data_IF_453200685192
#
_entry.id   IF_453200685192
#
_cell.length_a   1.000
_cell.length_b   1.000
_cell.length_c   1.000
_cell.angle_alpha   90.00
_cell.angle_beta   90.00
_cell.angle_gamma   90.00
#
_symmetry.space_group_name_H-M   'P 1'
#
loop_
_entity.id
_entity.type
_entity.pdbx_description
1 polymer ?
#
# COMPACT_ATOMS: atom_id res chain seq x y z
N UNK A 1 -9.54 1.47 -22.39
CA UNK A 1 -9.65 -0.21 -22.12
C UNK A 1 -10.64 0.01 -20.84
N UNK A 2 -11.65 -0.97 -20.54
CA UNK A 2 -12.92 -0.57 -19.71
C UNK A 2 -11.85 -1.99 -18.66
N UNK A 3 -11.94 -1.41 -17.08
CA UNK A 3 -11.47 -1.45 -16.51
C UNK A 3 -12.05 -2.87 -15.73
N UNK A 4 -11.96 -3.85 -16.03
CA UNK A 4 -12.24 -5.42 -15.36
C UNK A 4 -12.13 -5.36 -13.91
N UNK A 5 -13.15 -5.66 -13.19
CA UNK A 5 -13.11 -5.41 -11.92
C UNK A 5 -11.95 -6.12 -10.83
N UNK A 6 -11.24 -6.46 -11.33
CA UNK A 6 -10.47 -7.68 -10.52
C UNK A 6 -8.97 -7.45 -10.82
N UNK A 7 -8.50 -6.81 -11.68
CA UNK A 7 -7.06 -6.03 -11.85
C UNK A 7 -6.92 -4.87 -10.77
N UNK A 8 -5.42 -5.47 -9.83
CA UNK A 8 -4.67 -4.44 -9.10
C UNK A 8 -3.74 -3.91 -10.39
N UNK A 9 -4.26 -2.17 -10.04
CA UNK A 9 -3.78 -0.87 -11.42
C UNK A 9 -2.88 -0.65 -10.43
N UNK A 10 -1.32 -1.05 -10.92
CA UNK A 10 0.05 -0.45 -10.38
C UNK A 10 -0.24 0.76 -10.97
N UNK A 11 -0.21 2.37 -9.74
CA UNK A 11 -0.23 3.31 -10.27
C UNK A 11 1.81 4.01 -10.01
N UNK A 12 2.03 4.03 -11.02
CA UNK A 12 3.99 4.20 -10.74
C UNK A 12 4.10 5.84 -11.11
N UNK A 13 3.01 6.54 -11.67
CA UNK A 13 2.94 7.79 -13.17
C UNK A 13 2.79 8.86 -11.87
N UNK A 14 2.44 9.14 -10.66
CA UNK A 14 2.40 10.14 -9.55
C UNK A 14 3.38 10.26 -8.29
N UNK A 15 3.91 9.36 -8.38
CA UNK A 15 4.09 9.13 -6.79
C UNK A 15 6.06 8.98 -6.66
N UNK A 16 6.84 9.61 -7.35
CA UNK A 16 8.06 8.95 -7.31
C UNK A 16 8.96 9.79 -6.95
N UNK A 17 8.12 10.04 -5.68
CA UNK A 17 9.43 10.67 -4.11
C UNK A 17 10.38 9.58 -3.63
N UNK A 18 10.10 8.18 -3.67
CA UNK A 18 10.90 7.72 -3.35
C UNK A 18 12.38 7.05 -4.61
N UNK A 19 11.75 7.06 -5.64
CA UNK A 19 12.96 6.99 -6.81
C UNK A 19 13.84 8.22 -6.47
N UNK A 20 13.38 9.46 -6.20
CA UNK A 20 14.10 10.48 -6.24
C UNK A 20 15.13 10.37 -4.78
N UNK A 21 14.46 10.38 -3.62
CA UNK A 21 15.32 9.92 -2.42
C UNK A 21 16.42 8.71 -2.90
N UNK A 22 16.25 7.58 -3.71
CA UNK A 22 17.13 6.94 -4.01
C UNK A 22 18.22 7.01 -4.72
N UNK A 23 17.86 7.93 -5.95
CA UNK A 23 18.68 8.67 -6.45
C UNK A 23 20.12 9.76 -5.73
N UNK A 24 19.30 10.39 -4.77
CA UNK A 24 20.15 11.25 -4.26
C UNK A 24 20.80 10.26 -2.82
N UNK A 25 20.61 8.89 -2.70
CA UNK A 25 21.57 7.95 -1.38
C UNK A 25 22.03 7.20 -2.15
N UNK A 26 21.71 7.15 -4.04
CA UNK A 26 22.80 6.22 -4.86
C UNK A 26 22.32 4.98 -4.04
N UNK A 27 21.22 4.65 -3.60
CA UNK A 27 20.01 3.37 -3.37
C UNK A 27 19.42 2.75 -4.66
N UNK A 28 19.89 1.24 -5.16
CA UNK A 28 19.37 0.33 -5.59
C UNK A 28 17.78 0.43 -5.26
N UNK A 29 16.81 0.23 -6.58
CA UNK A 29 15.23 0.48 -5.97
C UNK A 29 15.14 -1.22 -6.24
N UNK A 30 14.01 -2.00 -5.35
CA UNK A 30 13.79 -3.31 -5.55
C UNK A 30 12.03 -3.26 -5.61
N UNK A 31 12.04 -3.75 -6.81
CA UNK A 31 10.50 -3.87 -7.34
C UNK A 31 9.97 -4.93 -6.36
N UNK A 32 8.94 -4.55 -5.46
CA UNK A 32 8.35 -5.39 -4.88
C UNK A 32 6.89 -5.40 -4.85
N UNK A 33 6.20 -6.49 -4.93
CA UNK A 33 4.74 -7.00 -5.20
C UNK A 33 4.33 -7.60 -4.39
N UNK A 34 2.65 -7.35 -3.81
CA UNK A 34 2.01 -8.34 -2.73
C UNK A 34 0.84 -8.46 -3.68
N UNK A 35 0.63 -9.68 -3.91
CA UNK A 35 -0.12 -10.34 -3.99
C UNK A 35 -1.44 -10.83 -3.10
N UNK A 36 -2.56 -11.29 -3.35
CA UNK A 36 -3.72 -11.60 -2.61
C UNK A 36 -4.30 -10.42 -1.24
N UNK A 37 -3.96 -9.30 -1.12
CA UNK A 37 -4.60 -8.38 -0.80
C UNK A 37 -5.91 -8.28 -0.75
N UNK A 38 -6.42 -8.41 -2.05
CA UNK A 38 -8.27 -8.24 -2.29
C UNK A 38 -8.67 -9.32 -2.38
N UNK A 39 -8.12 -10.70 -2.29
CA UNK A 39 -8.83 -11.73 -2.11
C UNK A 39 -9.14 -12.27 -1.53
N UNK A 40 -8.51 -12.18 -0.10
CA UNK A 40 -9.18 -12.48 1.49
C UNK A 40 -10.08 -11.95 1.47
N UNK A 41 -11.28 -11.79 2.24
CA UNK A 41 -12.08 -10.73 2.79
C UNK A 41 -11.93 -9.32 3.43
N UNK A 42 -10.70 -9.28 3.49
CA UNK A 42 -9.74 -8.14 4.58
C UNK A 42 -10.65 -7.10 4.26
N UNK A 43 -10.81 -6.22 3.00
CA UNK A 43 -11.71 -5.08 2.61
C UNK A 43 -13.45 -5.01 3.58
N UNK A 44 -13.78 -6.49 3.92
CA UNK A 44 -14.80 -6.65 4.44
C UNK A 44 -14.46 -6.59 5.96
N UNK A 45 -13.25 -6.53 6.66
CA UNK A 45 -12.88 -6.74 7.94
C UNK A 45 -12.62 -5.46 8.41
N UNK A 46 -12.53 -4.68 7.75
CA UNK A 46 -11.85 -2.72 7.77
C UNK A 46 -13.11 -2.17 7.64
N UNK A 47 -13.96 -1.60 8.51
CA UNK A 47 -15.19 -1.17 8.54
C UNK A 47 -15.19 -0.33 8.57
N UNK A 48 -14.22 1.25 7.54
CA UNK A 48 -14.71 2.57 7.71
C UNK A 48 -15.80 3.00 8.11
N UNK A 49 -16.26 3.67 9.58
CA UNK A 49 -17.04 4.11 10.22
C UNK A 49 -17.38 5.76 9.13
N UNK A 50 -18.13 5.46 8.26
CA UNK A 50 -18.37 7.18 7.47
C UNK A 50 -19.43 7.62 8.19
N UNK A 51 -18.82 8.23 9.23
CA UNK A 51 -19.60 9.38 10.05
C UNK A 51 -18.37 10.09 11.37
N UNK A 52 -17.47 9.50 11.34
CA UNK A 52 -16.81 10.07 12.10
C UNK A 52 -15.44 10.37 11.83
N UNK A 53 -15.26 10.86 10.46
CA UNK A 53 -14.17 11.48 9.69
C UNK A 53 -13.66 12.89 10.65
N UNK A 54 -14.70 13.85 11.28
CA UNK A 54 -14.45 14.74 11.34
C UNK A 54 -14.00 14.44 13.13
N UNK A 55 -14.39 13.72 13.33
CA UNK A 55 -13.51 12.81 15.22
C UNK A 55 -12.29 12.78 14.56
N UNK A 56 -11.93 12.27 14.05
CA UNK A 56 -10.56 11.20 13.42
C UNK A 56 -9.50 12.21 12.96
N UNK A 57 -10.21 13.19 12.39
CA UNK A 57 -9.24 14.62 12.05
C UNK A 57 -9.08 15.92 12.99
N UNK A 58 -10.11 15.96 14.29
CA UNK A 58 -9.91 16.40 15.35
C UNK A 58 -8.52 15.86 16.38
N UNK A 59 -9.07 14.49 16.25
CA UNK A 59 -7.61 13.43 17.22
C UNK A 59 -6.52 13.48 16.47
N UNK A 60 -6.01 13.48 15.01
CA UNK A 60 -5.51 13.03 14.72
C UNK A 60 -5.11 11.51 14.36
N UNK A 61 -6.32 10.71 14.91
CA UNK A 61 -6.63 9.05 14.91
C UNK A 61 -6.85 8.56 14.10
N UNK A 62 -6.98 7.56 13.63
CA UNK A 62 -7.94 6.89 12.61
C UNK A 62 -8.39 6.00 13.53
N UNK A 63 -9.65 5.41 13.89
CA UNK A 63 -10.66 4.66 14.11
C UNK A 63 -10.89 3.78 13.02
N UNK A 64 -10.27 2.44 13.81
CA UNK A 64 -10.35 1.64 12.32
C UNK A 64 -10.72 0.19 13.29
N UNK A 65 -12.13 -0.02 13.28
CA UNK A 65 -12.67 -1.44 13.65
C UNK A 65 -12.45 -2.34 13.20
N UNK A 66 -11.91 -3.18 13.53
CA UNK A 66 -11.13 -5.20 12.74
C UNK A 66 -12.31 -6.26 13.28
N UNK A 67 -13.01 -6.91 12.82
CA UNK A 67 -13.90 -7.58 12.88
C UNK A 67 -13.11 -9.31 12.70
N UNK A 68 -12.65 -10.11 13.70
CA UNK A 68 -11.97 -11.62 13.21
C UNK A 68 -11.70 -12.58 13.55
N UNK A 69 -11.00 -12.92 14.18
CA UNK A 69 -11.08 -14.52 14.89
C UNK A 69 -12.27 -14.40 16.15
N UNK A 70 -13.06 -15.10 16.40
CA UNK A 70 -14.20 -15.04 17.38
C UNK A 70 -14.60 -13.42 17.75
N UNK A 71 -15.04 -13.24 16.69
CA UNK A 71 -15.48 -11.56 17.14
C UNK A 71 -14.50 -10.85 18.20
N UNK A 72 -13.55 -10.76 18.47
CA UNK A 72 -12.35 -10.15 18.94
C UNK A 72 -11.59 -9.15 17.47
N UNK A 73 -10.97 -7.95 17.91
CA UNK A 73 -10.08 -7.31 16.79
C UNK A 73 -9.13 -7.53 16.70
N UNK A 74 -8.74 -9.21 16.28
CA UNK A 74 -7.76 -9.69 15.71
C UNK A 74 -8.03 -10.14 14.39
N UNK A 75 -6.87 -9.76 13.09
CA UNK A 75 -6.96 -9.54 11.41
C UNK A 75 -6.87 -11.41 11.43
N UNK A 76 -7.56 -12.14 10.79
CA UNK A 76 -7.75 -13.28 10.24
C UNK A 76 -6.44 -13.37 9.32
N UNK A 77 -5.85 -14.79 9.72
CA UNK A 77 -4.33 -14.73 8.76
C UNK A 77 -5.12 -15.30 7.08
N UNK A 78 -4.39 -14.50 6.33
CA UNK A 78 -4.61 -14.56 4.78
C UNK A 78 -3.24 -14.62 3.85
N UNK A 79 -3.10 -15.48 2.85
CA UNK A 79 -2.18 -15.63 2.46
C UNK A 79 -1.56 -14.66 1.33
N UNK A 80 -0.35 -14.14 1.77
CA UNK A 80 -0.16 -13.21 0.93
C UNK A 80 0.87 -13.34 0.20
N UNK A 81 0.98 -13.21 -1.29
CA UNK A 81 2.49 -13.33 -1.77
C UNK A 81 3.34 -12.54 -2.32
N UNK A 82 4.06 -12.51 -1.53
CA UNK A 82 5.66 -11.15 -2.25
C UNK A 82 6.59 -11.69 -3.24
N UNK A 83 6.34 -11.14 -4.77
CA UNK A 83 7.04 -11.16 -5.32
C UNK A 83 8.23 -10.25 -5.50
N UNK A 84 9.52 -10.62 -5.52
CA UNK A 84 10.55 -9.45 -5.53
C UNK A 84 11.15 -9.95 -7.03
N UNK A 85 11.27 -8.34 -7.73
CA UNK A 85 11.95 -8.55 -8.60
C UNK A 85 13.29 -8.17 -8.79
N UNK A 86 14.03 -8.17 -9.77
CA UNK A 86 15.62 -7.81 -9.98
C UNK A 86 15.73 -6.25 -9.91
N UNK A 87 16.71 -5.67 -8.88
CA UNK A 87 17.34 -4.77 -8.42
C UNK A 87 17.44 -3.47 -9.77
N UNK A 88 16.38 -2.37 -9.76
CA UNK A 88 17.07 -1.32 -10.62
C UNK A 88 17.65 -0.37 -9.67
N UNK A 89 19.01 -0.38 -11.12
CA UNK A 89 20.14 0.06 -10.82
C UNK A 89 20.12 2.00 -10.75
N UNK A 90 20.12 2.69 -9.84
CA UNK A 90 20.36 4.27 -9.79
C UNK A 90 21.65 4.60 -9.79
N UNK A 91 22.34 5.78 -10.76
CA UNK A 91 23.19 6.68 -10.20
C UNK A 91 22.65 7.72 -9.78
N UNK A 92 23.61 8.40 -8.96
CA UNK A 92 23.70 8.73 -7.73
C UNK A 92 23.52 10.26 -8.52
N UNK A 93 22.60 11.09 -8.04
CA UNK A 93 22.99 12.90 -8.21
C UNK A 93 21.82 13.80 -7.48
N UNK A 94 22.49 14.49 -7.44
CA UNK A 94 22.14 15.55 -6.14
C UNK A 94 20.65 16.43 -6.66
N UNK A 95 20.66 16.85 -7.99
CA UNK A 95 19.52 17.34 -8.44
C UNK A 95 18.54 16.12 -9.37
N UNK A 96 18.29 15.15 -9.00
CA UNK A 96 17.57 14.29 -10.03
C UNK A 96 15.98 15.09 -10.71
N UNK A 97 16.35 14.86 -12.29
CA UNK A 97 15.46 15.15 -12.78
C UNK A 97 14.19 14.71 -13.47
N UNK A 98 13.04 15.11 -13.69
CA UNK A 98 11.42 14.34 -13.82
C UNK A 98 11.31 13.18 -14.66
#
# INVERSE_FOLDING_TARGET
MPQTQNQDALYFQNRQGYVRLAIQAGKDILPVYNFGQRSGGEHKQIYHVTGIAWLSRALRMTFIFFWGRWYLPIPNRVPVVTVVGDPVRVRQEDVPSQ
#
